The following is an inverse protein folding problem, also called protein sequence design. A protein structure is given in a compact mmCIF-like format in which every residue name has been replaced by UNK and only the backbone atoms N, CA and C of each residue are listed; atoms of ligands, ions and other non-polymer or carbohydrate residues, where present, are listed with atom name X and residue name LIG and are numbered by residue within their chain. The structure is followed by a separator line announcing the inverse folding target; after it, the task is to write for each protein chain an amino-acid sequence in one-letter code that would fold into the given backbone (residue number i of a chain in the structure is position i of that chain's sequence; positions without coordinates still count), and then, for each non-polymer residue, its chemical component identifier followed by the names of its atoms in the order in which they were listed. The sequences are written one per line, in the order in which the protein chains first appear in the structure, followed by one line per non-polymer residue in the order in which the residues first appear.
data_IF_014286932261
#
_entry.id   IF_014286932261
#
_cell.length_a   1.000
_cell.length_b   1.000
_cell.length_c   1.000
_cell.angle_alpha   90.00
_cell.angle_beta   90.00
_cell.angle_gamma   90.00
#
_symmetry.space_group_name_H-M   'P 1'
#
loop_
_entity.id
_entity.type
_entity.pdbx_description
1 polymer ?
#
# COMPACT_ATOMS: atom_id res chain seq x y z
N UNK A 1 -57.03 -39.97 -66.42
CA UNK A 1 -56.64 -41.38 -66.49
C UNK A 1 -55.02 -40.79 -65.13
N UNK A 2 -55.20 -42.42 -64.39
CA UNK A 2 -53.66 -42.82 -63.56
C UNK A 2 -53.24 -41.50 -62.74
N UNK A 3 -53.41 -41.38 -61.20
CA UNK A 3 -52.75 -41.69 -60.38
C UNK A 3 -51.22 -41.12 -60.33
N UNK A 4 -50.20 -40.93 -59.68
CA UNK A 4 -50.54 -41.48 -57.57
C UNK A 4 -49.16 -40.70 -56.97
N UNK A 5 -49.10 -40.07 -56.19
CA UNK A 5 -47.71 -40.18 -55.13
C UNK A 5 -47.68 -38.73 -54.95
N UNK A 6 -47.76 -38.17 -53.61
CA UNK A 6 -47.19 -39.26 -52.56
C UNK A 6 -47.35 -37.74 -51.15
N UNK A 7 -47.93 -38.33 -50.31
CA UNK A 7 -47.99 -37.63 -48.67
C UNK A 7 -46.96 -36.79 -47.93
N UNK A 8 -47.81 -35.80 -47.26
CA UNK A 8 -47.93 -35.43 -45.53
C UNK A 8 -46.71 -34.38 -45.43
N UNK A 9 -46.56 -33.31 -45.08
CA UNK A 9 -46.44 -32.53 -43.62
C UNK A 9 -45.22 -32.63 -43.15
N UNK A 10 -44.96 -31.23 -42.75
CA UNK A 10 -44.58 -30.99 -41.31
C UNK A 10 -44.39 -28.97 -41.66
N UNK A 11 -45.06 -28.59 -41.02
CA UNK A 11 -45.44 -27.11 -40.33
C UNK A 11 -43.97 -27.18 -39.55
N UNK A 12 -43.53 -25.78 -39.57
CA UNK A 12 -42.88 -25.17 -38.59
C UNK A 12 -42.13 -23.60 -38.90
N UNK A 13 -42.72 -22.71 -38.75
CA UNK A 13 -42.51 -21.44 -38.33
C UNK A 13 -40.76 -20.97 -38.24
N UNK A 14 -40.25 -19.91 -38.67
CA UNK A 14 -39.64 -18.87 -38.34
C UNK A 14 -39.26 -17.81 -38.92
N UNK A 15 -39.81 -16.45 -38.44
CA UNK A 15 -40.02 -14.89 -38.84
C UNK A 15 -38.54 -14.29 -39.34
N UNK A 16 -38.32 -13.43 -40.06
CA UNK A 16 -37.37 -12.68 -39.95
C UNK A 16 -38.44 -11.22 -40.51
N UNK A 17 -38.08 -10.04 -39.87
CA UNK A 17 -36.74 -9.39 -39.42
C UNK A 17 -36.92 -7.80 -39.91
N UNK A 18 -36.17 -6.98 -39.06
CA UNK A 18 -35.91 -5.68 -39.29
C UNK A 18 -36.81 -4.40 -38.93
N UNK A 19 -37.12 -3.79 -38.68
CA UNK A 19 -37.47 -2.56 -38.21
C UNK A 19 -37.21 -1.46 -37.29
N UNK A 20 -36.53 -1.04 -37.24
CA UNK A 20 -36.43 0.24 -36.07
C UNK A 20 -36.45 0.18 -34.59
N UNK A 21 -34.86 0.16 -34.43
CA UNK A 21 -34.67 0.41 -32.77
C UNK A 21 -34.31 1.83 -33.04
N UNK A 22 -34.92 2.58 -31.81
CA UNK A 22 -34.89 3.79 -31.70
C UNK A 22 -33.34 4.06 -30.82
N UNK A 23 -32.29 4.30 -31.10
CA UNK A 23 -31.17 4.83 -30.94
C UNK A 23 -31.14 6.20 -30.73
N UNK A 24 -31.80 6.70 -29.47
CA UNK A 24 -31.84 8.40 -29.22
C UNK A 24 -32.28 8.29 -27.64
N UNK A 25 -30.61 7.67 -27.11
CA UNK A 25 -30.27 7.68 -25.78
C UNK A 25 -28.50 7.71 -25.54
N UNK A 26 -28.12 8.44 -26.29
CA UNK A 26 -26.59 8.90 -25.71
C UNK A 26 -26.17 10.35 -26.23
N UNK A 27 -26.66 11.10 -24.74
CA UNK A 27 -26.01 12.33 -24.60
C UNK A 27 -26.64 12.63 -23.02
N UNK A 28 -25.83 12.24 -22.32
CA UNK A 28 -25.72 12.69 -20.55
C UNK A 28 -24.96 11.93 -20.04
N UNK A 29 -23.87 12.08 -19.52
CA UNK A 29 -22.81 10.74 -19.04
C UNK A 29 -21.51 11.08 -18.97
N UNK A 30 -21.05 12.46 -19.52
CA UNK A 30 -19.41 12.78 -19.24
C UNK A 30 -19.51 13.58 -17.34
N UNK A 31 -19.55 12.08 -16.80
CA UNK A 31 -19.14 12.54 -15.41
C UNK A 31 -17.44 13.34 -15.24
N UNK A 32 -17.50 14.85 -15.08
CA UNK A 32 -16.49 15.82 -14.10
C UNK A 32 -15.73 14.81 -14.07
N UNK A 33 -14.73 15.08 -14.61
CA UNK A 33 -13.43 14.52 -14.06
C UNK A 33 -12.98 15.27 -12.34
N UNK A 34 -12.95 14.83 -11.68
CA UNK A 34 -12.99 15.55 -10.43
C UNK A 34 -11.24 15.78 -10.80
N UNK A 35 -11.60 17.58 -10.14
CA UNK A 35 -10.33 18.29 -10.20
C UNK A 35 -8.98 17.32 -9.40
N UNK A 36 -8.32 16.91 -9.47
CA UNK A 36 -7.26 15.84 -8.46
C UNK A 36 -6.90 17.00 -7.83
N UNK A 37 -7.31 17.02 -6.56
CA UNK A 37 -6.60 18.06 -5.68
C UNK A 37 -4.86 17.65 -5.25
N UNK A 38 -4.54 18.91 -5.64
CA UNK A 38 -2.76 18.48 -5.47
C UNK A 38 -1.97 17.06 -4.21
N UNK A 39 -1.74 16.47 -3.77
CA UNK A 39 -1.51 15.51 -3.08
C UNK A 39 -0.95 16.32 -1.91
N UNK A 40 -1.79 16.03 -0.93
CA UNK A 40 -1.75 16.57 0.57
C UNK A 40 -0.13 15.46 1.31
N UNK A 41 0.66 16.14 1.44
CA UNK A 41 1.72 15.67 1.97
C UNK A 41 1.49 15.17 3.36
N UNK A 42 1.20 13.54 3.57
CA UNK A 42 1.18 13.20 4.73
C UNK A 42 2.75 12.82 5.43
N UNK A 43 2.70 13.13 6.86
CA UNK A 43 3.88 12.57 7.48
C UNK A 43 3.91 11.61 8.60
N UNK A 44 4.82 10.92 8.51
CA UNK A 44 5.20 9.67 9.76
C UNK A 44 5.02 10.56 10.69
N UNK A 45 4.65 10.11 11.90
CA UNK A 45 5.12 10.09 13.04
C UNK A 45 5.12 8.79 14.07
N UNK A 46 6.04 8.29 14.72
CA UNK A 46 6.54 7.39 15.53
C UNK A 46 5.79 7.42 17.32
N UNK A 47 4.69 6.02 16.41
CA UNK A 47 3.91 6.03 17.69
C UNK A 47 2.60 7.39 18.06
N UNK A 48 1.96 7.56 19.45
CA UNK A 48 1.45 8.28 19.73
C UNK A 48 2.04 10.18 19.58
N UNK A 49 3.34 9.60 19.19
CA UNK A 49 4.17 11.24 19.77
C UNK A 49 3.70 11.85 18.62
N UNK A 50 4.77 13.44 18.52
CA UNK A 50 4.55 14.31 17.28
C UNK A 50 6.27 14.29 17.02
N UNK A 51 6.68 13.42 17.20
CA UNK A 51 8.11 13.23 16.78
C UNK A 51 7.98 12.61 15.48
N UNK A 52 8.29 13.13 14.07
CA UNK A 52 8.62 12.88 13.13
C UNK A 52 10.04 12.54 12.93
N UNK A 53 10.58 13.30 13.36
CA UNK A 53 12.65 13.19 13.20
C UNK A 53 13.01 13.89 14.28
N UNK A 54 14.43 13.68 14.14
CA UNK A 54 15.49 13.75 15.04
C UNK A 54 15.89 12.84 15.99
N UNK A 55 16.91 12.70 17.00
CA UNK A 55 17.10 11.88 17.97
C UNK A 55 16.53 11.94 19.24
N UNK A 56 15.95 10.57 19.75
CA UNK A 56 15.50 10.10 20.90
C UNK A 56 16.42 9.26 21.62
N UNK A 57 15.98 9.03 22.72
CA UNK A 57 16.81 7.95 23.99
C UNK A 57 16.14 6.77 23.69
N UNK A 58 16.86 5.82 23.52
CA UNK A 58 16.92 4.11 23.33
C UNK A 58 15.28 3.99 23.88
N UNK A 59 14.99 4.41 25.32
CA UNK A 59 13.83 3.90 26.12
C UNK A 59 12.70 4.83 25.46
N UNK A 60 12.58 5.86 24.40
CA UNK A 60 11.52 6.49 24.06
C UNK A 60 11.48 6.19 22.81
N UNK A 61 12.52 5.80 22.02
CA UNK A 61 12.11 4.91 21.18
C UNK A 61 11.71 3.32 20.68
N UNK A 62 11.88 2.57 21.64
CA UNK A 62 11.58 1.24 22.28
C UNK A 62 10.09 1.76 22.74
N UNK A 63 9.53 2.63 23.28
CA UNK A 63 8.38 2.88 23.66
C UNK A 63 7.31 3.48 22.44
N UNK A 64 7.93 3.98 21.51
CA UNK A 64 6.99 4.51 20.19
C UNK A 64 7.06 4.36 19.59
N UNK A 65 8.05 2.76 19.02
CA UNK A 65 8.35 1.75 18.15
C UNK A 65 6.87 0.89 17.87
N UNK A 66 6.86 0.64 19.66
CA UNK A 66 5.80 -0.52 19.92
C UNK A 66 4.49 -0.31 19.49
N UNK A 67 4.21 1.05 19.79
CA UNK A 67 2.73 1.72 19.36
C UNK A 67 2.56 1.98 17.90
N UNK A 68 3.28 2.04 17.33
CA UNK A 68 3.17 1.53 15.65
C UNK A 68 4.01 3.53 14.94
N UNK A 69 2.73 3.45 14.08
CA UNK A 69 3.72 5.01 13.38
C UNK A 69 2.11 5.65 12.85
N UNK A 70 2.01 6.70 13.02
CA UNK A 70 1.03 7.26 12.62
C UNK A 70 1.27 8.32 11.40
N UNK A 71 -0.20 8.12 10.15
CA UNK A 71 0.56 9.15 9.39
C UNK A 71 -0.72 10.51 9.32
N UNK A 72 -0.21 11.70 9.38
CA UNK A 72 -0.83 12.90 9.90
C UNK A 72 -0.48 14.01 8.88
N UNK A 73 -1.57 15.13 8.65
CA UNK A 73 -1.32 16.32 7.75
C UNK A 73 -0.90 17.27 8.66
N UNK A 74 -0.29 18.17 7.84
CA UNK A 74 -0.18 19.91 8.28
C UNK A 74 -1.22 20.12 8.79
N UNK A 75 -2.18 19.64 8.68
CA UNK A 75 -3.81 20.34 9.45
C UNK A 75 -4.06 19.46 10.61
N UNK A 76 -3.05 18.34 10.75
CA UNK A 76 -3.45 17.54 12.34
C UNK A 76 -4.45 16.27 11.94
N UNK A 77 -4.77 16.39 10.61
CA UNK A 77 -5.71 15.18 10.24
C UNK A 77 -5.12 13.55 10.49
N UNK A 78 -5.68 13.23 10.91
CA UNK A 78 -4.61 11.60 10.59
C UNK A 78 -5.74 10.83 9.99
N UNK A 79 -4.82 10.01 9.53
CA UNK A 79 -5.33 8.93 8.18
C UNK A 79 -4.57 7.22 8.78
N UNK A 80 -5.91 6.48 8.40
CA UNK A 80 -5.05 5.09 8.51
C UNK A 80 -3.90 4.40 7.68
N UNK A 81 -3.23 3.64 8.43
CA UNK A 81 -1.91 3.49 7.62
C UNK A 81 -2.08 2.28 6.79
N UNK A 82 -1.58 2.28 5.78
CA UNK A 82 -2.46 1.00 5.21
C UNK A 82 -1.01 0.06 5.36
N UNK A 83 0.16 0.80 5.15
CA UNK A 83 1.44 -0.01 5.05
C UNK A 83 2.40 0.53 5.13
N UNK A 84 4.30 0.52 5.56
CA UNK A 84 4.89 1.98 5.40
C UNK A 84 6.09 0.90 4.93
N UNK A 85 7.33 1.45 4.97
CA UNK A 85 8.39 0.83 4.22
C UNK A 85 9.36 0.73 5.52
N UNK A 86 10.04 0.58 6.57
CA UNK A 86 10.89 0.94 7.86
C UNK A 86 12.21 -0.04 7.19
N UNK A 87 12.73 1.42 7.18
CA UNK A 87 14.25 0.96 7.12
C UNK A 87 15.28 1.88 8.33
N UNK A 88 16.38 0.92 8.35
CA UNK A 88 16.93 0.65 9.82
C UNK A 88 18.71 0.78 9.32
N UNK A 89 19.08 1.30 10.08
CA UNK A 89 20.62 1.85 10.12
C UNK A 89 21.52 1.49 11.17
N UNK A 90 22.00 0.24 11.36
CA UNK A 90 22.76 -0.90 12.46
C UNK A 90 24.09 -0.85 12.45
N UNK A 91 24.50 0.77 13.21
CA UNK A 91 26.10 0.52 13.39
C UNK A 91 26.77 -0.80 14.16
N UNK A 92 27.62 -1.11 13.43
CA UNK A 92 28.08 -2.95 14.22
C UNK A 92 29.66 -2.74 13.91
N UNK A 93 30.07 -2.91 14.62
CA UNK A 93 31.86 -3.56 14.98
C UNK A 93 32.54 -4.77 14.10
N UNK A 94 32.85 -4.62 13.32
CA UNK A 94 33.24 -5.29 11.96
C UNK A 94 34.99 -5.67 12.24
N UNK A 95 35.81 -6.60 11.48
CA UNK A 95 37.30 -6.72 11.81
C UNK A 95 37.72 -6.59 10.15
N UNK A 96 38.31 -5.71 9.86
CA UNK A 96 38.74 -5.26 8.20
C UNK A 96 40.22 -7.12 8.34
N UNK A 97 40.38 -6.80 6.64
CA UNK A 97 41.28 -8.48 6.10
C UNK A 97 42.32 -8.09 7.51
N UNK A 98 43.02 -6.99 7.81
CA UNK A 98 44.08 -7.20 8.98
C UNK A 98 44.04 -7.03 10.29
N UNK A 99 42.97 -7.66 10.81
CA UNK A 99 42.56 -7.78 12.16
C UNK A 99 42.40 -6.38 13.04
N UNK A 100 42.36 -5.59 11.80
CA UNK A 100 41.75 -3.99 12.59
C UNK A 100 40.09 -3.49 13.01
N UNK A 101 39.89 -3.72 14.03
CA UNK A 101 38.45 -2.91 14.06
C UNK A 101 38.15 -1.63 13.44
N UNK A 102 37.13 -1.96 12.97
CA UNK A 102 35.90 -0.89 12.14
C UNK A 102 34.99 -0.69 11.95
N UNK A 103 33.77 0.49 12.06
CA UNK A 103 32.47 0.55 12.20
C UNK A 103 31.89 0.89 10.89
N UNK A 104 30.63 -0.55 10.41
CA UNK A 104 30.17 -0.18 9.48
C UNK A 104 28.51 -0.12 10.00
N UNK A 105 27.71 -0.39 8.83
CA UNK A 105 26.20 0.57 8.99
C UNK A 105 25.95 -1.12 8.22
N UNK A 106 25.07 -1.49 8.72
CA UNK A 106 23.98 -2.47 8.38
C UNK A 106 22.19 -1.94 8.24
N UNK A 107 22.14 -2.32 6.87
CA UNK A 107 20.68 -1.81 6.71
C UNK A 107 19.61 -2.86 6.81
N UNK A 108 18.95 -2.97 7.54
CA UNK A 108 17.58 -3.34 6.91
C UNK A 108 16.59 -2.85 6.65
N UNK A 109 15.57 -3.33 5.48
CA UNK A 109 14.37 -2.54 5.12
C UNK A 109 13.31 -3.92 4.89
N UNK A 110 12.61 -3.57 5.53
CA UNK A 110 11.36 -4.33 5.25
C UNK A 110 9.65 -3.57 5.32
N UNK A 111 8.62 -3.80 4.17
CA UNK A 111 7.54 -3.52 4.25
C UNK A 111 7.06 -4.01 5.10
N UNK A 112 6.18 -3.45 6.39
CA UNK A 112 5.19 -3.51 7.44
C UNK A 112 3.63 -2.97 7.13
N UNK A 113 2.92 -4.07 6.73
CA UNK A 113 1.35 -4.00 6.20
C UNK A 113 0.40 -3.46 7.83
N UNK A 114 -0.32 -2.63 7.62
CA UNK A 114 -0.77 -1.82 8.94
C UNK A 114 0.18 -0.47 9.40
N UNK A 115 0.01 -0.57 10.21
CA UNK A 115 0.72 0.93 11.16
C UNK A 115 1.39 0.05 12.49
N UNK A 116 2.20 -0.88 12.42
CA UNK A 116 3.14 -1.48 13.00
C UNK A 116 4.36 -2.08 12.43
N UNK A 117 5.37 -2.23 13.30
CA UNK A 117 6.46 -3.24 12.57
C UNK A 117 6.16 -5.00 12.66
N UNK A 118 6.34 -5.71 11.81
CA UNK A 118 5.83 -7.39 11.76
C UNK A 118 6.60 -7.76 13.08
N UNK A 119 6.00 -8.65 14.05
CA UNK A 119 6.47 -9.40 14.90
C UNK A 119 8.27 -9.25 15.21
N UNK A 120 8.39 -10.22 13.55
CA UNK A 120 10.04 -10.89 13.80
C UNK A 120 10.67 -9.20 13.68
N UNK A 121 10.44 -8.34 13.16
CA UNK A 121 11.20 -7.47 13.00
C UNK A 121 11.53 -6.46 14.59
N UNK A 122 10.15 -6.48 14.66
CA UNK A 122 10.38 -5.75 16.24
C UNK A 122 10.84 -6.34 17.40
N UNK A 123 11.06 -7.65 17.41
CA UNK A 123 11.95 -8.04 18.34
C UNK A 123 13.12 -7.80 18.19
N UNK A 124 13.41 -8.07 16.69
CA UNK A 124 15.22 -8.02 16.50
C UNK A 124 15.61 -6.38 16.88
N UNK A 125 14.76 -5.70 16.49
CA UNK A 125 14.94 -4.13 16.59
C UNK A 125 15.10 -3.95 17.99
N UNK A 126 13.95 -3.92 18.59
CA UNK A 126 14.37 -3.29 20.28
C UNK A 126 15.19 -4.39 20.88
N UNK A 127 15.95 -5.49 20.42
CA UNK A 127 16.99 -6.07 21.02
C UNK A 127 18.81 -5.41 20.26
N UNK A 128 18.41 -5.18 19.55
CA UNK A 128 19.78 -4.75 19.02
C UNK A 128 20.06 -2.91 18.96
N UNK A 129 18.61 -2.45 19.28
CA UNK A 129 18.73 -1.13 19.17
C UNK A 129 20.25 -0.21 20.19
N UNK A 130 20.46 0.74 19.72
CA UNK A 130 22.03 1.21 20.05
C UNK A 130 22.13 2.49 19.84
N UNK A 131 22.88 3.37 20.92
CA UNK A 131 22.90 4.77 20.49
C UNK A 131 23.77 5.26 18.84
N UNK A 132 23.25 5.88 17.92
CA UNK A 132 23.69 5.89 16.90
C UNK A 132 23.29 5.20 15.38
N UNK A 133 22.27 4.42 15.97
CA UNK A 133 21.64 3.80 15.34
C UNK A 133 20.33 4.81 14.54
N UNK A 134 20.02 4.12 13.35
CA UNK A 134 18.74 5.17 12.57
C UNK A 134 17.91 4.35 12.40
N UNK A 135 16.54 5.10 12.18
CA UNK A 135 15.54 4.54 11.76
C UNK A 135 14.37 5.24 10.67
N UNK A 136 14.37 5.00 9.49
CA UNK A 136 13.53 5.78 8.60
C UNK A 136 12.19 5.42 8.17
N UNK A 137 11.49 5.90 8.14
CA UNK A 137 9.47 5.25 7.58
C UNK A 137 9.30 6.00 6.38
N UNK A 138 9.35 5.28 5.31
CA UNK A 138 9.12 5.72 4.58
C UNK A 138 8.00 5.21 3.24
N UNK A 139 7.46 5.78 2.19
CA UNK A 139 6.48 4.84 1.39
C UNK A 139 4.99 4.77 2.62
N UNK A 140 4.91 5.43 3.60
CA UNK A 140 3.14 5.72 4.33
C UNK A 140 1.78 5.93 3.42
#
# INVERSE_FOLDING_TARGET
MKRIFQYVLMAGLLVPGAGLLAQKAKEDGKKKAAESRPPQHVAAYLGNSQIREGRVSKKVFDSLIRQGVRAMDSSGKTYTVEGFTFNYGERNLYEDSVGRLMILTDFVSEYCPGDTLTQGLTKNILQRTKAGDTAIIDQI
#
